data_IF_855274015177
#
_entry.id   IF_855274015177
#
_cell.length_a   1.000
_cell.length_b   1.000
_cell.length_c   1.000
_cell.angle_alpha   90.00
_cell.angle_beta   90.00
_cell.angle_gamma   90.00
#
_symmetry.space_group_name_H-M   'P 1'
#
loop_
_entity.id
_entity.type
_entity.pdbx_description
1 polymer ?
#
# COMPACT_ATOMS: atom_id res chain seq x y z
N UNK A 1 -7.29 -14.49 6.41
CA UNK A 1 -6.64 -15.16 6.99
C UNK A 1 -5.87 -14.36 7.16
N UNK A 2 -4.29 -15.17 7.59
CA UNK A 2 -3.63 -14.37 8.74
C UNK A 2 -1.80 -15.15 8.48
N UNK A 3 -0.99 -14.37 7.27
CA UNK A 3 0.13 -15.08 7.64
C UNK A 3 1.22 -14.48 8.82
N UNK A 4 1.88 -15.82 8.79
CA UNK A 4 2.85 -15.54 10.06
C UNK A 4 4.26 -14.87 9.11
N UNK A 5 5.08 -13.93 9.70
CA UNK A 5 6.12 -13.62 9.16
C UNK A 5 7.12 -13.82 9.98
N UNK A 6 8.54 -14.18 10.15
CA UNK A 6 9.38 -14.38 10.97
C UNK A 6 11.23 -13.67 10.30
N UNK A 7 11.33 -12.53 10.67
CA UNK A 7 12.45 -11.61 10.54
C UNK A 7 13.39 -11.49 11.65
N UNK A 8 14.83 -11.31 11.27
CA UNK A 8 15.94 -10.80 12.25
C UNK A 8 16.03 -9.46 11.89
N UNK A 9 16.28 -9.09 13.36
CA UNK A 9 16.54 -7.39 13.30
C UNK A 9 18.39 -7.47 13.76
N UNK A 10 18.84 -6.33 12.68
CA UNK A 10 20.08 -5.86 13.18
C UNK A 10 19.75 -5.31 14.71
N UNK A 11 20.87 -5.52 15.21
CA UNK A 11 20.92 -4.83 16.87
C UNK A 11 20.44 -3.48 16.98
N UNK A 12 20.49 -2.47 16.74
CA UNK A 12 20.18 -1.08 16.32
C UNK A 12 18.46 -1.11 15.74
N UNK A 13 18.19 -1.80 14.94
CA UNK A 13 16.57 -2.32 14.83
C UNK A 13 15.80 -2.70 15.79
N UNK A 14 16.53 -4.15 16.51
CA UNK A 14 16.03 -4.52 17.96
C UNK A 14 15.88 -3.49 19.07
N UNK A 15 16.70 -2.68 19.09
CA UNK A 15 17.02 -1.50 20.42
C UNK A 15 15.71 -0.29 20.06
N UNK A 16 15.59 -0.07 18.96
CA UNK A 16 14.80 0.90 18.77
C UNK A 16 13.68 0.46 18.69
N UNK A 17 13.21 -0.88 18.26
CA UNK A 17 11.87 -1.68 18.51
C UNK A 17 11.38 -1.87 19.85
N UNK A 18 12.57 -1.99 20.84
CA UNK A 18 12.55 -2.48 22.26
C UNK A 18 11.54 -1.22 22.84
N UNK A 19 12.24 0.08 22.20
CA UNK A 19 12.40 1.40 23.00
C UNK A 19 10.92 1.79 23.07
N UNK A 20 10.05 1.23 21.71
CA UNK A 20 8.82 1.91 21.49
C UNK A 20 7.78 0.97 22.18
N UNK A 21 8.16 -0.10 22.84
CA UNK A 21 7.37 -0.80 23.63
C UNK A 21 7.50 -1.32 25.25
N UNK A 22 6.45 -1.37 25.97
CA UNK A 22 6.32 -1.62 27.21
C UNK A 22 5.56 -0.75 28.01
N UNK A 23 5.26 -1.09 29.41
CA UNK A 23 4.13 -0.51 30.23
C UNK A 23 3.59 0.78 29.84
N UNK A 24 5.05 1.42 29.43
CA UNK A 24 5.05 3.23 29.59
C UNK A 24 4.69 3.61 28.37
N UNK A 25 4.99 2.84 27.18
CA UNK A 25 5.31 2.60 25.77
C UNK A 25 4.42 2.80 24.99
N UNK A 26 4.09 3.43 23.82
CA UNK A 26 2.69 3.34 22.97
C UNK A 26 2.44 1.89 22.26
N UNK A 27 3.30 0.61 22.68
CA UNK A 27 2.77 -0.20 22.17
C UNK A 27 2.93 -0.98 22.99
N UNK A 28 2.05 -1.83 23.28
CA UNK A 28 2.27 -3.31 24.07
C UNK A 28 3.26 -4.54 24.14
N UNK A 29 3.53 -4.79 22.53
CA UNK A 29 4.36 -5.87 21.95
C UNK A 29 5.22 -5.07 20.76
N UNK A 30 6.48 -6.04 20.84
CA UNK A 30 6.94 -5.57 19.06
C UNK A 30 6.14 -6.22 18.08
N UNK A 31 5.64 -7.05 18.58
CA UNK A 31 4.51 -7.57 17.04
C UNK A 31 3.47 -6.59 16.57
N UNK A 32 2.85 -6.08 17.19
CA UNK A 32 2.19 -4.32 17.06
C UNK A 32 2.79 -3.57 16.48
N UNK A 33 3.89 -2.85 17.40
CA UNK A 33 4.80 -2.10 16.88
C UNK A 33 4.63 -1.81 15.54
N UNK A 34 5.60 -3.63 15.14
CA UNK A 34 5.80 -3.65 13.72
C UNK A 34 4.97 -3.85 12.68
N UNK A 35 3.74 -4.10 13.22
CA UNK A 35 2.23 -3.79 12.41
C UNK A 35 2.24 -3.12 12.17
N UNK A 36 1.68 -1.90 13.00
CA UNK A 36 1.70 -0.57 13.08
C UNK A 36 2.64 0.29 11.98
N UNK A 37 3.95 0.11 11.99
CA UNK A 37 4.80 0.61 10.53
C UNK A 37 4.17 0.19 9.81
N UNK A 38 4.38 -1.27 9.14
CA UNK A 38 3.24 -1.74 8.19
C UNK A 38 2.51 -1.25 7.44
N UNK A 39 1.43 -0.77 8.61
CA UNK A 39 -0.01 -0.18 8.38
C UNK A 39 0.76 1.34 7.40
N UNK A 40 1.32 1.91 8.22
CA UNK A 40 1.53 3.33 7.71
C UNK A 40 2.45 3.65 6.83
N UNK A 41 3.57 2.62 6.63
CA UNK A 41 4.08 2.31 5.08
C UNK A 41 3.32 2.15 3.74
N UNK A 42 2.08 1.00 3.86
CA UNK A 42 1.49 0.61 3.11
C UNK A 42 0.51 2.28 3.16
N UNK A 43 0.02 2.97 4.21
CA UNK A 43 -1.00 4.08 4.17
C UNK A 43 -0.14 5.34 3.64
N UNK A 44 1.17 5.89 3.11
CA UNK A 44 1.95 6.73 2.69
C UNK A 44 1.87 7.00 2.01
N UNK A 45 1.74 8.44 1.53
CA UNK A 45 1.23 9.22 0.13
C UNK A 45 2.38 8.39 -1.10
N UNK A 46 3.37 8.22 -0.55
CA UNK A 46 4.28 7.91 -1.52
C UNK A 46 4.08 6.33 -1.77
N UNK A 47 3.88 5.38 -0.89
CA UNK A 47 3.04 4.11 -1.47
C UNK A 47 1.73 4.00 -2.17
N UNK A 48 0.90 4.85 -1.99
CA UNK A 48 -0.47 4.74 -3.53
C UNK A 48 0.23 5.75 -4.01
N UNK A 49 0.80 6.58 -4.55
CA UNK A 49 1.28 6.83 -5.63
C UNK A 49 2.13 6.28 -6.35
N UNK A 50 3.10 5.42 -5.83
CA UNK A 50 4.06 4.09 -6.34
C UNK A 50 2.87 3.38 -6.35
N UNK A 51 1.86 2.81 -6.12
CA UNK A 51 1.09 1.39 -6.53
C UNK A 51 0.00 1.80 -7.96
N UNK A 52 -0.33 2.92 -7.52
CA UNK A 52 -1.59 4.02 -8.74
C UNK A 52 -0.33 3.26 -9.96
N UNK A 53 0.88 4.38 -9.94
CA UNK A 53 1.63 3.78 -11.20
C UNK A 53 2.09 2.38 -11.66
N UNK A 54 2.44 1.46 -10.67
CA UNK A 54 2.35 0.31 -11.03
C UNK A 54 1.24 -0.12 -11.67
N UNK A 55 0.07 -0.42 -11.33
CA UNK A 55 -1.19 -0.16 -11.69
C UNK A 55 -1.73 -0.15 -13.04
N UNK A 56 -1.22 1.58 -13.03
CA UNK A 56 -1.09 1.82 -14.42
C UNK A 56 -0.27 1.12 -15.93
N UNK A 57 0.77 0.50 -15.32
CA UNK A 57 1.64 0.09 -16.09
C UNK A 57 1.06 -1.54 -17.01
N UNK A 58 0.83 -2.31 -15.85
CA UNK A 58 -0.05 -3.27 -15.88
C UNK A 58 -0.91 -2.75 -16.84
N UNK A 59 -1.80 -1.79 -16.37
CA UNK A 59 -3.44 -1.79 -17.47
C UNK A 59 -2.77 -1.61 -18.75
N UNK A 60 -1.91 -0.88 -19.07
CA UNK A 60 -1.17 -0.55 -20.32
C UNK A 60 -0.70 -1.91 -20.72
N UNK A 61 0.21 -3.14 -20.12
CA UNK A 61 0.63 -4.34 -20.51
C UNK A 61 -1.04 -4.99 -21.30
N UNK A 62 -1.57 -5.14 -19.94
CA UNK A 62 -2.98 -5.70 -20.61
C UNK A 62 -3.81 -5.06 -21.48
N UNK A 63 -3.45 -3.87 -22.13
CA UNK A 63 -4.37 -3.10 -23.47
C UNK A 63 -5.85 -2.44 -22.46
N UNK A 64 -5.82 -2.18 -21.10
CA UNK A 64 -6.74 -1.76 -20.40
C UNK A 64 -6.40 -0.41 -20.47
N UNK A 65 -6.59 0.56 -21.53
CA UNK A 65 -6.89 1.96 -21.99
C UNK A 65 -7.83 2.59 -22.49
N UNK A 66 -8.33 3.97 -22.28
CA UNK A 66 -9.23 4.59 -22.73
C UNK A 66 -8.78 5.74 -23.92
N UNK A 67 -9.03 5.82 -24.53
CA UNK A 67 -8.56 7.03 -25.52
C UNK A 67 -8.99 8.52 -24.69
N UNK A 68 -8.27 9.02 -24.28
CA UNK A 68 -9.00 10.48 -23.54
C UNK A 68 -9.73 11.43 -24.08
N UNK A 69 -10.67 12.32 -24.10
CA UNK A 69 -11.73 12.81 -24.56
C UNK A 69 -10.98 13.88 -24.27
N UNK A 70 -10.02 14.35 -23.27
CA UNK A 70 -9.25 15.95 -23.06
C UNK A 70 -9.72 16.39 -21.41
N UNK A 71 -11.01 15.49 -21.01
CA UNK A 71 -11.62 15.85 -19.77
C UNK A 71 -11.33 15.02 -19.04
N UNK A 72 -10.42 15.07 -17.68
CA UNK A 72 -9.83 14.15 -16.61
C UNK A 72 -11.07 13.49 -16.06
N UNK A 73 -12.39 14.63 -15.61
CA UNK A 73 -13.71 13.91 -14.99
C UNK A 73 -14.23 12.88 -15.60
N UNK A 74 -14.34 12.84 -17.03
CA UNK A 74 -15.17 12.36 -18.45
C UNK A 74 -13.93 11.03 -18.26
N UNK A 75 -13.04 11.15 -18.42
CA UNK A 75 -12.09 9.91 -18.57
C UNK A 75 -11.89 9.11 -17.33
N UNK A 76 -11.83 9.84 -16.00
CA UNK A 76 -12.03 9.07 -14.59
C UNK A 76 -12.68 7.74 -14.69
N UNK A 77 -14.03 8.15 -15.04
CA UNK A 77 -15.58 7.84 -14.77
C UNK A 77 -15.59 6.79 -16.18
N UNK A 78 -15.45 7.19 -17.46
CA UNK A 78 -15.38 6.04 -18.24
C UNK A 78 -14.63 4.91 -17.97
N UNK A 79 -13.34 5.74 -17.42
CA UNK A 79 -12.47 4.48 -16.51
C UNK A 79 -13.12 3.12 -15.63
N UNK A 80 -13.75 4.01 -14.99
CA UNK A 80 -14.62 3.17 -13.85
C UNK A 80 -15.70 1.97 -13.84
N UNK A 81 -16.27 2.91 -14.84
CA UNK A 81 -17.03 1.89 -15.87
C UNK A 81 -16.80 0.64 -16.45
N UNK A 82 -15.78 0.90 -17.52
CA UNK A 82 -15.29 -0.13 -17.74
C UNK A 82 -14.55 -1.58 -16.78
N UNK A 83 -13.40 -0.76 -15.96
CA UNK A 83 -12.93 -1.71 -14.84
C UNK A 83 -13.90 -2.37 -14.20
N UNK A 84 -15.63 -1.65 -13.99
CA UNK A 84 -17.06 -2.50 -13.62
C UNK A 84 -17.20 -3.56 -14.35
N UNK A 85 -17.10 -3.27 -15.58
CA UNK A 85 -17.39 -4.29 -16.42
C UNK A 85 -16.30 -5.40 -16.67
N UNK A 86 -15.10 -5.47 -16.36
CA UNK A 86 -14.03 -6.09 -16.73
C UNK A 86 -13.48 -5.86 -18.00
N UNK A 87 -13.43 -4.74 -18.36
CA UNK A 87 -12.95 -4.29 -19.71
C UNK A 87 -13.63 -5.16 -21.01
N UNK A 88 -14.81 -5.68 -20.65
CA UNK A 88 -15.99 -6.03 -21.58
C UNK A 88 -15.94 -5.04 -22.46
#
# INVERSE_FOLDING_TARGET
MSDRINARLSKPLADHVNSMVGSDALYETPSEYIRSLIRRDMEGELSQVYSSIMEGFTDIKESRTIKSSGSWKKDKELFKQKQFQNWE
#
